data_IF_089130152090
#
_entry.id   IF_089130152090
#
_cell.length_a   1.000
_cell.length_b   1.000
_cell.length_c   1.000
_cell.angle_alpha   90.00
_cell.angle_beta   90.00
_cell.angle_gamma   90.00
#
_symmetry.space_group_name_H-M   'P 1'
#
loop_
_entity.id
_entity.type
_entity.pdbx_description
1 polymer ?
#
# COMPACT_ATOMS: atom_id res chain seq x y z
N UNK A 1 -24.18 -20.31 18.36
CA UNK A 1 -24.95 -19.49 18.69
C UNK A 1 -24.93 -18.47 17.54
N UNK A 2 -26.16 -18.37 16.69
CA UNK A 2 -26.03 -17.99 15.26
C UNK A 2 -26.29 -16.61 15.10
N UNK A 3 -25.12 -15.65 15.09
CA UNK A 3 -24.98 -14.46 15.15
C UNK A 3 -26.00 -14.28 13.87
N UNK A 4 -27.10 -13.60 13.85
CA UNK A 4 -27.84 -13.12 13.30
C UNK A 4 -27.74 -11.83 12.40
N UNK A 5 -26.94 -11.59 11.35
CA UNK A 5 -27.04 -10.24 10.86
C UNK A 5 -27.76 -9.60 10.33
N UNK A 6 -27.70 -8.15 11.73
CA UNK A 6 -28.40 -7.53 11.29
C UNK A 6 -28.51 -6.63 9.50
N UNK A 7 -29.92 -6.86 8.79
CA UNK A 7 -29.64 -6.11 7.41
C UNK A 7 -28.85 -5.20 7.84
N UNK A 8 -27.85 -4.97 7.03
CA UNK A 8 -27.10 -3.12 7.18
C UNK A 8 -28.55 -2.60 6.51
N UNK A 9 -28.24 -1.13 6.83
CA UNK A 9 -29.66 0.10 5.97
C UNK A 9 -29.55 -0.28 4.50
N UNK A 10 -30.27 -0.31 3.76
CA UNK A 10 -30.02 -0.15 2.47
C UNK A 10 -29.48 1.18 1.93
N UNK A 11 -27.95 1.29 1.78
CA UNK A 11 -27.33 2.56 1.34
C UNK A 11 -28.05 3.15 0.12
N UNK A 12 -28.75 4.20 0.10
CA UNK A 12 -28.92 4.79 -1.11
C UNK A 12 -27.76 4.68 -2.34
N UNK A 13 -28.40 3.84 -3.43
CA UNK A 13 -27.85 4.13 -5.01
C UNK A 13 -27.46 5.64 -5.40
N UNK A 14 -26.31 6.07 -5.49
CA UNK A 14 -25.94 7.43 -6.01
C UNK A 14 -27.03 8.21 -7.02
N UNK A 15 -28.02 8.80 -6.68
CA UNK A 15 -28.55 9.76 -7.97
C UNK A 15 -27.69 9.88 -9.34
N UNK A 16 -28.55 9.18 -10.19
CA UNK A 16 -27.47 9.25 -11.22
C UNK A 16 -26.70 10.87 -11.78
N UNK A 17 -25.59 11.26 -11.65
CA UNK A 17 -24.81 12.53 -11.67
C UNK A 17 -24.37 13.24 -10.42
N UNK A 18 -24.57 12.68 -9.10
CA UNK A 18 -23.82 12.59 -8.06
C UNK A 18 -22.22 12.25 -7.87
N UNK A 19 -21.51 12.84 -7.41
CA UNK A 19 -20.52 11.68 -6.64
C UNK A 19 -21.11 11.23 -5.02
N UNK A 20 -20.70 10.53 -4.92
CA UNK A 20 -20.95 9.86 -3.56
C UNK A 20 -19.52 8.62 -3.64
N UNK A 21 -18.97 8.95 -2.14
CA UNK A 21 -17.51 8.19 -1.92
C UNK A 21 -17.28 7.85 -0.74
N UNK A 22 -17.13 6.85 0.32
CA UNK A 22 -16.62 7.00 1.12
C UNK A 22 -16.00 8.11 1.71
N UNK A 23 -16.66 9.07 2.94
CA UNK A 23 -16.27 10.45 3.69
C UNK A 23 -17.09 11.26 2.80
N UNK A 24 -17.47 11.53 1.91
CA UNK A 24 -18.56 12.37 0.98
C UNK A 24 -20.06 11.65 0.41
N UNK A 25 -20.81 11.67 1.30
CA UNK A 25 -22.50 11.00 0.78
C UNK A 25 -22.43 9.40 1.27
N UNK A 26 -21.23 8.93 1.79
CA UNK A 26 -21.39 7.86 2.31
C UNK A 26 -20.33 7.52 3.97
N UNK A 27 -20.70 6.87 4.54
CA UNK A 27 -19.82 6.61 5.74
C UNK A 27 -18.28 6.38 5.44
N UNK A 28 -17.08 6.44 6.12
CA UNK A 28 -15.76 6.81 5.76
C UNK A 28 -15.19 5.33 5.62
N UNK A 29 -16.07 4.65 6.32
CA UNK A 29 -15.99 2.86 6.32
C UNK A 29 -16.86 2.15 5.47
N UNK A 30 -17.33 2.82 4.98
CA UNK A 30 -17.94 2.19 3.88
C UNK A 30 -17.15 0.97 3.09
N UNK A 31 -18.09 0.01 2.82
CA UNK A 31 -17.46 -1.37 2.07
C UNK A 31 -18.08 -1.46 0.95
N UNK A 32 -18.44 -1.59 -0.48
CA UNK A 32 -19.02 -1.65 -1.02
C UNK A 32 -19.51 -3.28 -1.46
N UNK A 33 -21.09 -3.76 -1.38
CA UNK A 33 -21.39 -4.91 -1.73
C UNK A 33 -22.14 -5.36 -3.41
N UNK A 34 -21.90 -6.69 -3.18
CA UNK A 34 -22.35 -6.92 -4.58
C UNK A 34 -23.69 -6.20 -5.01
N UNK A 35 -23.46 -6.11 -6.25
CA UNK A 35 -24.52 -5.16 -6.59
C UNK A 35 -24.26 -3.51 -6.38
N UNK A 36 -23.71 -3.13 -5.88
CA UNK A 36 -23.55 -1.59 -5.80
C UNK A 36 -22.31 -1.09 -6.86
N UNK A 37 -22.32 0.32 -7.31
CA UNK A 37 -21.73 0.32 -8.47
C UNK A 37 -20.36 0.24 -8.45
N UNK A 38 -19.82 0.41 -7.31
CA UNK A 38 -18.41 0.29 -7.07
C UNK A 38 -17.93 -0.78 -6.33
N UNK A 39 -18.39 -1.57 -6.59
CA UNK A 39 -18.10 -3.34 -6.15
C UNK A 39 -17.15 -3.88 -7.26
N UNK A 40 -15.96 -4.14 -6.73
CA UNK A 40 -14.48 -4.97 -7.45
C UNK A 40 -14.48 -6.17 -7.37
N UNK A 41 -15.64 -6.81 -6.30
CA UNK A 41 -15.32 -8.03 -5.44
C UNK A 41 -14.50 -7.65 -4.68
N UNK A 42 -13.58 -8.81 -3.96
CA UNK A 42 -12.25 -9.00 -3.02
C UNK A 42 -11.50 -7.52 -2.88
N UNK A 43 -11.47 -6.78 -1.81
CA UNK A 43 -10.95 -5.19 -1.59
C UNK A 43 -10.00 -6.07 -0.83
N UNK A 44 -8.72 -5.23 -0.59
CA UNK A 44 -7.73 -5.20 0.55
C UNK A 44 -8.35 -4.79 1.58
N UNK A 45 -7.85 -5.48 2.68
CA UNK A 45 -8.17 -5.60 4.29
C UNK A 45 -7.75 -3.88 4.06
N UNK A 46 -8.83 -3.08 5.14
CA UNK A 46 -8.79 -1.74 5.01
C UNK A 46 -8.85 -1.37 7.08
N UNK A 47 -7.77 -0.57 7.46
CA UNK A 47 -7.88 -0.18 8.87
C UNK A 47 -9.51 0.39 9.25
N UNK A 48 -10.07 0.84 8.26
CA UNK A 48 -11.47 1.72 7.60
C UNK A 48 -12.41 0.61 8.45
N UNK A 49 -12.26 -0.28 7.79
CA UNK A 49 -13.34 -1.29 8.20
C UNK A 49 -13.11 -2.05 9.32
N UNK A 50 -14.53 -2.18 10.59
CA UNK A 50 -14.71 -2.86 11.61
C UNK A 50 -14.31 -4.61 11.37
N UNK A 51 -15.02 -4.48 10.45
CA UNK A 51 -14.90 -6.30 10.15
C UNK A 51 -13.19 -7.04 9.89
N UNK A 52 -12.70 -6.21 9.22
CA UNK A 52 -10.79 -6.48 8.86
C UNK A 52 -10.34 -6.10 9.98
N UNK A 53 -10.44 -5.12 10.88
CA UNK A 53 -10.07 -5.35 12.22
C UNK A 53 -10.14 -6.55 12.79
N UNK A 54 -11.34 -6.85 13.53
CA UNK A 54 -12.08 -7.79 13.93
C UNK A 54 -11.68 -9.13 13.37
N UNK A 55 -11.54 -9.31 12.58
CA UNK A 55 -10.71 -10.90 11.31
C UNK A 55 -9.35 -10.70 11.55
N UNK A 56 -8.74 -9.34 11.99
CA UNK A 56 -7.45 -9.22 12.09
C UNK A 56 -6.47 -9.27 10.59
N UNK A 57 -7.55 -9.13 9.79
CA UNK A 57 -7.06 -9.27 8.30
C UNK A 57 -5.84 -7.86 7.85
N UNK A 58 -6.31 -6.78 8.67
CA UNK A 58 -5.70 -5.79 8.80
C UNK A 58 -4.10 -5.67 9.79
N UNK A 59 -3.62 -6.65 10.60
CA UNK A 59 -2.42 -6.74 11.00
C UNK A 59 -1.79 -7.70 10.54
N UNK A 60 -0.61 -7.10 9.76
CA UNK A 60 0.38 -7.66 9.70
C UNK A 60 1.38 -8.76 10.68
N UNK A 61 1.54 -10.44 9.97
CA UNK A 61 1.91 -10.93 11.28
C UNK A 61 3.37 -10.26 11.59
N UNK A 62 4.12 -10.48 12.67
CA UNK A 62 5.82 -9.96 13.43
C UNK A 62 5.95 -10.88 12.76
N UNK A 63 7.19 -10.51 11.93
CA UNK A 63 7.98 -11.74 11.00
C UNK A 63 9.67 -11.23 11.96
N UNK A 64 10.43 -12.27 11.87
CA UNK A 64 11.52 -12.27 12.91
C UNK A 64 12.82 -12.09 11.90
N UNK A 65 13.87 -11.99 12.87
CA UNK A 65 14.88 -11.34 11.92
C UNK A 65 15.62 -12.91 10.69
N UNK A 66 15.13 -13.83 11.16
CA UNK A 66 15.71 -15.34 10.03
C UNK A 66 14.20 -14.94 9.19
N UNK A 67 13.40 -14.79 9.24
CA UNK A 67 12.66 -15.09 8.45
C UNK A 67 12.98 -13.61 7.42
N UNK A 68 12.83 -12.39 7.56
CA UNK A 68 13.76 -11.47 7.04
C UNK A 68 14.83 -11.52 6.11
N UNK A 69 15.70 -12.28 6.71
CA UNK A 69 16.73 -12.70 6.34
C UNK A 69 16.37 -13.94 4.88
N UNK A 70 16.05 -14.42 5.14
CA UNK A 70 15.16 -15.61 4.12
C UNK A 70 14.78 -15.10 2.70
N UNK A 71 13.74 -13.85 3.50
CA UNK A 71 13.10 -13.49 2.61
C UNK A 71 14.07 -12.17 1.66
N UNK A 72 14.97 -12.01 2.14
CA UNK A 72 15.81 -10.47 1.47
C UNK A 72 16.67 -11.68 0.47
N UNK A 73 16.91 -13.12 1.04
CA UNK A 73 17.50 -13.52 0.27
C UNK A 73 16.90 -14.16 -0.92
N UNK A 74 15.78 -14.91 -0.72
CA UNK A 74 14.82 -15.15 -1.71
C UNK A 74 14.72 -13.68 -2.82
N UNK A 75 14.69 -12.72 -2.50
CA UNK A 75 14.77 -11.56 -3.55
C UNK A 75 15.96 -11.68 -4.27
N UNK A 76 16.64 -11.89 -3.56
CA UNK A 76 18.28 -11.75 -4.32
C UNK A 76 18.52 -12.48 -5.39
N UNK A 77 17.52 -13.67 -5.17
CA UNK A 77 17.94 -14.88 -6.18
C UNK A 77 16.68 -14.35 -7.34
N UNK A 78 15.59 -14.32 -6.83
CA UNK A 78 14.46 -13.31 -7.64
C UNK A 78 14.69 -12.49 -8.90
N UNK A 79 15.76 -11.48 -8.07
CA UNK A 79 16.20 -9.92 -9.12
C UNK A 79 17.02 -10.72 -10.12
N UNK A 80 17.73 -12.16 -10.24
CA UNK A 80 18.44 -12.30 -11.25
C UNK A 80 17.88 -12.67 -12.31
N UNK A 81 18.27 -12.37 -13.98
CA UNK A 81 17.17 -12.64 -15.16
C UNK A 81 17.18 -14.00 -15.06
N UNK A 82 15.60 -15.16 -15.52
CA UNK A 82 15.19 -16.12 -15.89
C UNK A 82 15.88 -17.02 -14.17
N UNK A 83 15.66 -16.29 -13.05
CA UNK A 83 16.22 -17.04 -12.19
C UNK A 83 15.21 -18.33 -11.97
N UNK A 84 13.78 -18.26 -12.68
CA UNK A 84 13.33 -19.31 -12.44
C UNK A 84 13.52 -20.84 -13.37
N UNK A 85 14.06 -20.80 -14.35
CA UNK A 85 14.99 -21.86 -15.07
C UNK A 85 16.04 -22.11 -14.50
N UNK A 86 16.80 -21.16 -13.68
CA UNK A 86 18.15 -21.40 -13.21
C UNK A 86 18.40 -21.75 -11.81
N UNK A 87 17.12 -21.86 -10.98
CA UNK A 87 16.65 -22.59 -9.82
C UNK A 87 17.07 -23.97 -10.31
N UNK A 88 16.40 -24.88 -11.27
CA UNK A 88 16.65 -26.22 -11.27
C UNK A 88 18.20 -26.37 -11.48
N UNK A 89 18.66 -25.53 -11.90
CA UNK A 89 20.60 -25.76 -11.95
C UNK A 89 21.19 -26.10 -11.01
N UNK A 90 21.60 -27.50 -10.70
CA UNK A 90 22.32 -27.83 -9.11
C UNK A 90 23.66 -27.28 -9.20
N UNK A 91 24.85 -26.69 -10.31
CA UNK A 91 25.68 -26.09 -10.53
C UNK A 91 25.47 -24.12 -10.38
N UNK A 92 24.10 -23.91 -10.36
CA UNK A 92 23.89 -22.45 -10.26
C UNK A 92 23.40 -21.93 -8.60
N UNK A 93 22.99 -23.27 -8.32
CA UNK A 93 22.23 -23.31 -6.82
C UNK A 93 23.54 -23.11 -6.31
N UNK A 94 24.04 -24.27 -6.49
CA UNK A 94 25.39 -24.20 -5.80
C UNK A 94 26.11 -22.97 -5.44
N UNK A 95 26.40 -22.27 -6.48
CA UNK A 95 26.85 -20.69 -6.65
C UNK A 95 26.21 -19.96 -5.72
N UNK A 96 24.88 -19.87 -6.06
CA UNK A 96 23.96 -19.33 -4.91
C UNK A 96 24.09 -18.95 -3.61
N UNK A 97 24.39 -20.64 -3.30
CA UNK A 97 24.21 -21.12 -1.72
C UNK A 97 25.95 -20.26 -1.63
N UNK A 98 26.96 -20.51 -1.94
CA UNK A 98 28.08 -19.64 -1.69
C UNK A 98 28.36 -18.73 -1.90
N UNK A 99 27.55 -17.78 -2.62
CA UNK A 99 26.92 -16.42 -2.53
C UNK A 99 26.70 -16.15 -1.23
N UNK A 100 25.36 -16.64 -0.68
CA UNK A 100 24.70 -16.75 0.58
C UNK A 100 25.25 -16.79 2.05
N UNK A 101 25.84 -17.84 2.12
CA UNK A 101 26.55 -17.92 3.23
C UNK A 101 28.38 -17.16 3.23
N UNK A 102 28.30 -16.55 1.96
CA UNK A 102 29.77 -15.11 1.96
C UNK A 102 29.32 -14.06 2.59
N UNK A 103 27.94 -13.81 2.37
CA UNK A 103 26.88 -12.41 2.52
C UNK A 103 27.17 -12.32 3.85
N UNK A 104 27.75 -12.52 5.09
CA UNK A 104 27.46 -12.29 6.06
C UNK A 104 26.74 -12.36 7.34
N UNK A 105 25.54 -12.46 6.38
CA UNK A 105 23.97 -12.63 7.49
C UNK A 105 24.00 -13.78 8.08
N UNK A 106 23.42 -13.89 8.60
CA UNK A 106 22.84 -14.71 9.46
C UNK A 106 21.96 -15.81 8.93
N UNK A 107 22.60 -16.34 8.00
CA UNK A 107 21.91 -17.73 7.25
C UNK A 107 22.80 -19.13 7.33
N UNK A 108 21.80 -19.95 7.91
CA UNK A 108 22.08 -21.39 8.22
C UNK A 108 22.00 -21.85 6.69
N UNK A 109 22.37 -23.45 6.56
CA UNK A 109 22.25 -24.04 5.91
C UNK A 109 20.79 -24.31 5.25
N UNK A 110 20.20 -25.04 6.90
CA UNK A 110 18.47 -25.06 6.30
C UNK A 110 18.02 -24.10 6.28
N UNK A 111 17.97 -22.46 6.01
CA UNK A 111 17.42 -21.86 5.55
C UNK A 111 17.56 -21.43 4.24
N UNK A 112 18.51 -22.08 3.64
CA UNK A 112 19.18 -21.90 2.21
C UNK A 112 18.58 -23.07 1.79
N UNK A 113 18.12 -24.45 2.41
CA UNK A 113 17.80 -25.52 1.99
C UNK A 113 16.07 -25.31 1.66
N UNK A 114 15.74 -24.40 3.08
CA UNK A 114 14.22 -23.81 2.38
C UNK A 114 13.94 -22.77 1.26
N UNK A 115 14.59 -22.17 1.24
CA UNK A 115 15.13 -20.90 0.48
C UNK A 115 15.07 -21.24 -1.17
N UNK A 116 15.76 -22.45 -1.18
CA UNK A 116 15.62 -23.00 -2.83
C UNK A 116 14.77 -23.63 -3.08
N UNK A 117 13.91 -24.78 -1.85
CA UNK A 117 12.94 -25.36 -2.11
C UNK A 117 11.47 -24.85 -2.35
N UNK A 118 11.31 -23.65 -1.50
CA UNK A 118 10.09 -22.60 -1.94
C UNK A 118 10.39 -21.94 -3.12
N UNK A 119 11.79 -21.98 -3.86
CA UNK A 119 11.74 -20.97 -5.15
C UNK A 119 11.86 -22.52 -6.14
N UNK A 120 12.13 -23.35 -5.97
CA UNK A 120 11.64 -24.08 -6.82
C UNK A 120 10.12 -24.71 -7.05
N UNK A 121 9.46 -24.59 -5.95
CA UNK A 121 8.05 -25.21 -5.88
C UNK A 121 7.52 -23.74 -6.52
N UNK A 122 7.86 -22.99 -6.55
CA UNK A 122 6.98 -21.32 -6.88
C UNK A 122 7.20 -21.52 -8.63
N UNK A 123 8.67 -22.01 -9.20
CA UNK A 123 8.94 -22.00 -10.24
C UNK A 123 8.11 -22.80 -11.15
N UNK A 124 8.29 -23.66 -10.39
CA UNK A 124 7.63 -25.11 -11.34
C UNK A 124 6.09 -24.56 -11.54
N UNK A 125 5.58 -23.53 -10.94
CA UNK A 125 4.10 -23.15 -11.03
C UNK A 125 3.91 -22.30 -12.12
N UNK A 126 5.09 -21.60 -12.79
CA UNK A 126 5.25 -20.71 -13.65
C UNK A 126 5.31 -21.32 -15.16
N UNK A 127 4.05 -20.53 -15.95
CA UNK A 127 4.12 -20.86 -17.18
C UNK A 127 4.99 -21.17 -18.28
N UNK A 128 5.67 -21.83 -19.29
CA UNK A 128 6.32 -22.32 -19.93
C UNK A 128 7.18 -20.43 -20.54
N UNK A 129 5.60 -19.85 -20.90
CA UNK A 129 6.35 -18.66 -21.46
C UNK A 129 6.38 -17.64 -20.23
N UNK A 130 7.51 -16.95 -20.50
CA UNK A 130 7.99 -15.64 -19.58
C UNK A 130 7.50 -14.49 -19.68
N UNK A 131 6.22 -13.91 -20.82
CA UNK A 131 5.46 -13.34 -20.90
C UNK A 131 4.07 -13.19 -20.34
N UNK A 132 3.81 -14.67 -19.64
CA UNK A 132 2.51 -14.70 -19.19
C UNK A 132 3.00 -15.12 -17.72
N UNK A 133 4.02 -14.88 -17.27
CA UNK A 133 4.50 -15.05 -16.06
C UNK A 133 3.36 -14.22 -15.06
N UNK A 134 2.72 -14.87 -14.59
CA UNK A 134 2.38 -14.23 -12.57
C UNK A 134 3.10 -13.23 -12.60
N UNK A 135 2.45 -12.37 -11.38
CA UNK A 135 3.03 -11.53 -10.49
C UNK A 135 3.66 -12.65 -9.43
N UNK A 136 5.03 -12.31 -8.89
CA UNK A 136 5.58 -13.01 -7.46
C UNK A 136 5.27 -12.18 -6.59
N UNK A 137 4.41 -13.24 -5.47
CA UNK A 137 4.11 -12.63 -4.38
C UNK A 137 5.66 -12.89 -3.71
N UNK A 138 6.16 -11.65 -3.07
CA UNK A 138 7.29 -11.46 -1.79
C UNK A 138 6.96 -11.21 -0.55
N UNK A 139 6.21 -10.23 -0.42
CA UNK A 139 5.44 -10.22 1.31
C UNK A 139 4.46 -10.04 1.72
N UNK A 140 4.15 -9.92 2.97
CA UNK A 140 2.39 -10.05 3.32
C UNK A 140 2.37 -8.56 3.35
N UNK A 141 0.74 -8.09 3.08
CA UNK A 141 0.15 -7.03 2.75
C UNK A 141 0.31 -6.91 0.84
N UNK A 142 0.11 -7.50 0.40
CA UNK A 142 -0.45 -7.99 -0.81
C UNK A 142 1.27 -7.30 -1.83
N UNK A 143 2.70 -7.56 -1.26
CA UNK A 143 3.51 -7.40 -2.36
C UNK A 143 3.81 -7.71 -2.95
N UNK A 144 4.11 -7.49 -4.74
CA UNK A 144 4.15 -8.47 -5.76
C UNK A 144 5.46 -7.95 -6.42
N UNK A 145 5.81 -8.63 -6.71
CA UNK A 145 6.70 -8.47 -8.37
C UNK A 145 6.82 -9.05 -9.53
N UNK A 146 6.99 -8.04 -10.41
CA UNK A 146 7.07 -8.51 -12.07
C UNK A 146 8.10 -7.72 -12.77
N UNK A 147 8.92 -8.36 -13.83
CA UNK A 147 9.39 -8.18 -14.42
C UNK A 147 8.65 -7.95 -16.14
N UNK A 148 7.53 -7.85 -16.06
CA UNK A 148 6.82 -7.44 -17.85
C UNK A 148 5.15 -6.54 -17.03
N UNK A 149 5.44 -6.47 -15.60
CA UNK A 149 3.96 -5.29 -15.56
C UNK A 149 4.03 -4.09 -15.86
N UNK A 150 5.25 -3.79 -16.28
CA UNK A 150 5.52 -2.41 -16.95
C UNK A 150 6.33 -2.76 -18.30
N UNK A 151 6.12 -2.17 -19.06
CA UNK A 151 6.56 -2.02 -20.36
C UNK A 151 7.77 -1.39 -20.64
N UNK A 152 8.99 -1.87 -21.29
CA UNK A 152 10.36 -0.66 -20.92
C UNK A 152 10.02 0.33 -22.01
N UNK A 153 9.07 0.19 -22.97
CA UNK A 153 8.62 2.16 -23.42
C UNK A 153 7.84 2.48 -22.50
N UNK A 154 6.78 2.13 -21.73
CA UNK A 154 6.19 3.10 -20.99
C UNK A 154 7.17 3.43 -19.41
N UNK A 155 8.03 2.47 -19.25
CA UNK A 155 9.31 2.77 -17.87
C UNK A 155 9.93 3.66 -18.33
N UNK A 156 10.38 3.93 -20.00
CA UNK A 156 11.49 5.44 -20.42
C UNK A 156 10.79 6.30 -20.44
N UNK A 157 9.39 6.65 -20.56
CA UNK A 157 8.47 7.31 -20.91
C UNK A 157 7.96 8.06 -20.01
N UNK A 158 8.25 7.24 -18.86
CA UNK A 158 7.64 8.00 -17.12
C UNK A 158 8.94 8.34 -16.88
N UNK A 159 10.52 7.88 -16.98
CA UNK A 159 11.34 8.24 -16.53
C UNK A 159 12.34 9.75 -17.08
N UNK A 160 11.69 9.54 -18.11
CA UNK A 160 12.11 10.90 -19.29
C UNK A 160 11.14 12.21 -18.84
N UNK A 161 9.89 11.83 -18.90
CA UNK A 161 9.00 12.80 -17.90
C UNK A 161 9.49 12.89 -16.02
N UNK A 162 9.85 12.41 -15.76
CA UNK A 162 10.28 12.50 -14.38
C UNK A 162 11.51 13.32 -14.75
N UNK A 163 12.61 12.92 -14.94
CA UNK A 163 13.68 14.07 -15.25
C UNK A 163 13.24 14.94 -15.71
N UNK A 164 12.30 15.16 -16.80
CA UNK A 164 11.83 16.44 -17.25
C UNK A 164 11.15 17.15 -16.13
N UNK A 165 10.33 16.99 -15.27
CA UNK A 165 9.92 17.36 -14.07
C UNK A 165 10.85 17.97 -13.25
N UNK A 166 11.89 17.11 -12.85
CA UNK A 166 13.51 16.89 -11.65
C UNK A 166 13.66 18.34 -12.75
N UNK A 167 14.48 18.32 -13.34
CA UNK A 167 15.19 19.50 -14.18
C UNK A 167 14.83 20.88 -14.14
N UNK A 168 13.24 21.00 -13.63
CA UNK A 168 12.42 22.34 -13.79
C UNK A 168 12.66 22.87 -12.42
N UNK A 169 13.13 21.93 -11.38
CA UNK A 169 13.09 22.25 -10.11
C UNK A 169 14.23 22.25 -9.34
N UNK A 170 14.66 23.71 -8.34
CA UNK A 170 16.21 24.06 -8.02
C UNK A 170 16.26 23.33 -6.86
N UNK A 171 17.21 22.42 -6.63
CA UNK A 171 17.67 21.41 -5.14
C UNK A 171 17.25 22.06 -4.07
N UNK A 172 17.71 23.69 -3.94
CA UNK A 172 16.74 24.22 -2.62
C UNK A 172 15.37 23.74 -2.49
N UNK A 173 14.46 23.43 -3.37
CA UNK A 173 13.17 23.02 -3.42
C UNK A 173 12.79 21.93 -3.19
N UNK A 174 13.69 20.64 -3.17
CA UNK A 174 13.21 19.27 -3.64
C UNK A 174 13.45 19.01 -2.06
N UNK A 175 12.20 18.47 -1.48
CA UNK A 175 11.61 18.41 -0.05
C UNK A 175 11.92 16.42 -0.01
N UNK A 176 13.22 16.56 0.16
CA UNK A 176 13.58 14.73 0.59
C UNK A 176 13.24 14.20 1.76
N UNK A 177 11.98 13.29 1.22
CA UNK A 177 11.82 12.55 2.52
C UNK A 177 13.01 11.87 3.80
N UNK A 178 12.84 12.81 5.37
CA UNK A 178 13.44 12.80 5.97
C UNK A 178 13.69 11.01 6.31
N UNK A 179 15.08 10.98 6.68
CA UNK A 179 15.91 9.69 6.65
C UNK A 179 16.18 8.72 5.61
N UNK A 180 15.82 9.40 4.11
CA UNK A 180 15.41 8.62 2.47
C UNK A 180 17.57 8.76 2.54
N UNK A 181 18.08 9.39 2.87
CA UNK A 181 19.85 9.82 2.35
C UNK A 181 19.58 9.94 0.85
N UNK A 182 18.61 10.90 0.46
CA UNK A 182 18.47 11.75 -0.53
C UNK A 182 17.76 10.67 -1.62
N UNK A 183 17.16 9.30 -1.07
CA UNK A 183 16.61 8.89 -2.55
C UNK A 183 15.19 9.20 -2.34
N UNK A 184 14.39 9.14 -1.71
CA UNK A 184 12.86 9.56 -1.75
C UNK A 184 12.74 11.28 -1.37
N UNK A 185 12.00 11.75 -2.44
CA UNK A 185 11.49 12.41 -3.21
C UNK A 185 10.19 12.96 -2.61
N UNK A 186 9.93 13.49 -1.68
CA UNK A 186 8.37 14.34 -1.62
C UNK A 186 7.37 15.11 -2.60
N UNK A 187 7.02 14.84 -3.44
CA UNK A 187 6.59 15.39 -4.18
C UNK A 187 5.32 15.95 -3.46
N UNK A 188 4.68 15.72 -2.99
CA UNK A 188 3.07 15.99 -2.47
C UNK A 188 3.41 15.19 -0.89
N UNK A 189 4.07 15.65 0.33
CA UNK A 189 3.56 14.80 1.48
C UNK A 189 2.52 14.51 1.93
N UNK A 190 1.80 13.62 1.95
CA UNK A 190 0.03 12.88 2.32
C UNK A 190 -0.03 13.32 3.21
N UNK A 191 0.12 13.89 4.55
CA UNK A 191 -0.31 14.84 5.65
C UNK A 191 -0.78 16.16 5.20
N UNK A 192 -0.41 16.67 3.93
CA UNK A 192 -0.24 18.19 3.97
C UNK A 192 -1.49 18.72 3.19
N UNK A 193 -2.27 17.58 2.80
CA UNK A 193 -3.49 18.07 1.82
C UNK A 193 -4.58 16.77 2.60
N UNK A 194 -5.12 16.61 3.79
CA UNK A 194 -6.23 15.35 3.90
C UNK A 194 -6.95 16.33 3.69
N UNK A 195 -8.70 14.85 3.98
CA UNK A 195 -9.64 15.74 3.74
C UNK A 195 -10.12 16.03 5.04
N UNK A 196 -10.62 17.59 5.37
CA UNK A 196 -10.85 18.11 6.56
C UNK A 196 -12.37 18.32 6.19
N UNK A 197 -13.56 17.78 7.26
CA UNK A 197 -14.78 18.36 6.74
C UNK A 197 -14.99 19.68 7.58
N UNK A 198 -15.71 19.85 6.81
CA UNK A 198 -16.22 22.25 7.26
C UNK A 198 -14.96 22.51 6.32
N UNK A 199 -13.76 22.44 5.84
CA UNK A 199 -13.12 22.97 4.91
C UNK A 199 -12.61 22.35 3.69
N UNK A 200 -12.28 21.00 3.40
CA UNK A 200 -12.27 20.62 2.27
C UNK A 200 -13.29 20.49 1.32
N UNK A 201 -13.29 20.52 -0.36
CA UNK A 201 -14.47 20.80 -1.03
C UNK A 201 -14.42 19.81 -1.81
N UNK A 202 -15.45 19.51 -2.54
CA UNK A 202 -15.69 17.97 -3.31
C UNK A 202 -16.00 18.35 -4.33
N UNK A 203 -16.27 18.09 -5.89
CA UNK A 203 -16.92 18.15 -7.22
C UNK A 203 -18.58 17.13 -6.65
N UNK A 204 -19.47 17.48 -6.66
CA UNK A 204 -20.37 16.84 -5.84
C UNK A 204 -21.37 16.28 -7.17
N UNK A 205 -21.26 16.53 -8.39
CA UNK A 205 -22.07 16.52 -9.30
C UNK A 205 -22.14 15.31 -10.62
N UNK A 206 -20.40 14.13 -9.74
CA UNK A 206 -19.94 13.75 -10.96
C UNK A 206 -19.34 14.19 -11.30
N UNK A 207 -18.68 15.42 -11.42
CA UNK A 207 -18.14 16.15 -12.13
C UNK A 207 -16.68 15.79 -11.94
N UNK A 208 -15.08 15.61 -12.69
CA UNK A 208 -14.30 15.12 -12.14
C UNK A 208 -13.16 16.41 -13.21
N UNK A 209 -12.44 16.31 -12.49
CA UNK A 209 -10.88 17.55 -13.34
C UNK A 209 -10.12 16.53 -13.67
N UNK A 210 -8.88 17.02 -14.60
CA UNK A 210 -8.09 16.69 -15.35
C UNK A 210 -6.70 17.16 -15.25
N UNK A 211 -5.94 16.88 -15.97
CA UNK A 211 -4.04 17.19 -15.07
C UNK A 211 -4.58 18.87 -16.08
N UNK A 212 -5.27 19.04 -17.24
CA UNK A 212 -5.35 20.57 -17.49
C UNK A 212 -6.03 21.18 -16.64
N UNK A 213 -6.80 21.14 -15.77
CA UNK A 213 -7.79 21.62 -15.35
C UNK A 213 -7.82 22.10 -13.95
N UNK A 214 -7.31 20.67 -13.25
CA UNK A 214 -7.05 20.64 -11.72
C UNK A 214 -6.37 21.75 -10.88
N UNK A 215 -5.50 22.70 -11.18
CA UNK A 215 -5.27 23.69 -10.72
C UNK A 215 -6.27 25.41 -10.54
N UNK A 216 -7.01 25.12 -12.37
CA UNK A 216 -7.84 26.24 -11.84
C UNK A 216 -8.84 26.26 -10.93
N UNK A 217 -9.58 24.83 -11.10
CA UNK A 217 -10.51 24.19 -10.40
C UNK A 217 -10.29 24.04 -9.28
N UNK A 218 -9.40 24.05 -8.35
CA UNK A 218 -8.74 24.22 -7.35
C UNK A 218 -9.73 25.18 -6.49
N UNK A 219 -10.60 24.92 -5.43
CA UNK A 219 -11.39 25.21 -4.69
C UNK A 219 -12.90 25.50 -4.85
N UNK A 220 -13.17 24.93 -5.74
CA UNK A 220 -14.39 24.82 -6.44
C UNK A 220 -14.99 23.61 -6.08
N UNK A 221 -16.15 23.29 -6.09
CA UNK A 221 -17.33 21.87 -5.35
C UNK A 221 -18.07 22.79 -4.52
N UNK A 222 -18.28 21.45 -3.27
CA UNK A 222 -19.14 21.62 -2.17
C UNK A 222 -18.32 21.69 -0.89
N UNK A 223 -18.53 22.45 0.38
CA UNK A 223 -17.76 22.04 1.61
C UNK A 223 -18.06 20.27 1.92
N UNK A 224 -17.16 19.22 2.06
CA UNK A 224 -17.35 18.39 2.39
C UNK A 224 -17.95 18.48 4.07
N UNK A 225 -18.92 17.73 3.93
CA UNK A 225 -19.41 17.40 5.53
C UNK A 225 -19.43 16.43 5.99
N UNK A 226 -18.99 15.69 7.27
CA UNK A 226 -19.17 14.15 7.89
C UNK A 226 -20.15 13.75 7.83
N UNK A 227 -20.50 12.51 7.17
CA UNK A 227 -21.71 11.66 7.66
C UNK A 227 -22.06 11.33 9.01
N UNK A 228 -22.45 11.71 9.68
CA UNK A 228 -23.11 11.46 11.13
C UNK A 228 -23.46 10.03 10.80
N UNK A 229 -22.97 8.79 11.57
CA UNK A 229 -23.19 7.63 11.70
C UNK A 229 -25.14 7.43 11.95
N UNK A 230 -25.45 7.24 11.13
CA UNK A 230 -27.14 7.40 11.59
C UNK A 230 -27.66 6.34 12.53
N UNK A 231 -28.49 6.61 13.73
CA UNK A 231 -28.46 6.49 15.08
C UNK A 231 -27.10 6.20 16.28
N UNK A 232 -26.25 6.39 16.02
CA UNK A 232 -25.30 6.74 17.47
C UNK A 232 -25.46 8.31 17.78
N UNK A 233 -26.37 8.48 18.85
CA UNK A 233 -25.74 9.67 19.50
C UNK A 233 -23.92 10.21 19.15
N UNK A 234 -23.35 11.22 19.79
CA UNK A 234 -22.15 11.60 19.50
C UNK A 234 -21.18 10.84 20.82
N UNK A 235 -21.22 9.42 20.25
CA UNK A 235 -20.23 8.74 20.68
C UNK A 235 -19.45 8.84 19.78
N UNK A 236 -18.24 9.42 20.16
CA UNK A 236 -16.73 9.27 19.42
C UNK A 236 -16.33 8.86 18.29
N UNK A 237 -16.81 8.76 17.06
CA UNK A 237 -15.88 8.42 16.55
C UNK A 237 -14.82 7.73 16.36
N UNK A 238 -15.16 6.54 17.10
CA UNK A 238 -13.43 5.55 17.07
C UNK A 238 -12.81 6.26 16.23
N UNK A 239 -12.52 7.63 16.05
CA UNK A 239 -10.74 7.70 15.88
C UNK A 239 -10.52 7.59 17.54
N UNK A 240 -9.64 6.41 16.99
CA UNK A 240 -8.49 6.77 18.33
C UNK A 240 -8.83 7.44 19.81
N UNK A 241 -9.63 6.11 20.29
CA UNK A 241 -10.07 6.69 21.54
C UNK A 241 -9.33 6.11 23.02
N UNK A 242 -7.96 6.24 22.58
CA UNK A 242 -6.92 6.50 23.51
C UNK A 242 -6.94 8.05 23.72
N UNK A 243 -7.56 7.96 25.08
CA UNK A 243 -7.05 9.18 26.08
C UNK A 243 -5.68 9.56 25.20
N UNK A 244 -5.84 10.94 24.59
CA UNK A 244 -4.54 11.26 24.52
C UNK A 244 -4.64 12.12 25.77
N UNK A 245 -3.53 11.75 26.86
CA UNK A 245 -2.62 12.95 27.76
C UNK A 245 -2.27 13.68 26.66
N UNK A 246 -2.09 14.89 26.74
CA UNK A 246 -1.62 15.72 26.35
C UNK A 246 -0.33 15.71 26.21
N UNK A 247 0.25 15.62 25.08
CA UNK A 247 1.95 15.29 24.98
C UNK A 247 2.46 15.99 26.21
N UNK A 248 2.60 15.64 27.08
CA UNK A 248 3.54 16.25 28.47
C UNK A 248 4.90 15.98 27.48
N UNK A 249 5.62 17.09 27.26
CA UNK A 249 6.76 17.16 26.84
C UNK A 249 7.91 16.27 27.83
N UNK A 250 8.32 15.35 26.85
CA UNK A 250 9.11 14.16 27.88
C UNK A 250 10.33 15.54 28.21
N UNK A 251 10.06 14.93 29.64
CA UNK A 251 11.22 15.99 30.83
C UNK A 251 12.05 14.96 30.60
N UNK A 252 13.11 15.00 29.15
CA UNK A 252 14.67 14.33 28.85
C UNK A 252 15.53 14.97 30.43
N UNK A 253 16.05 13.89 31.32
CA UNK A 253 16.15 14.38 32.09
C UNK A 253 18.02 14.51 31.16
N UNK A 254 18.44 15.40 31.66
CA UNK A 254 20.02 16.14 31.28
C UNK A 254 20.84 15.00 31.55
N UNK A 255 21.42 14.40 30.82
CA UNK A 255 22.64 13.33 30.82
C UNK A 255 23.32 13.91 31.87
N UNK A 256 23.63 15.17 32.13
CA UNK A 256 25.00 15.91 32.72
C UNK A 256 24.40 17.00 33.78
N UNK A 257 24.02 16.81 34.97
CA UNK A 257 23.80 17.93 36.15
C UNK A 257 24.34 17.01 37.51
#
# INVERSE_FOLDING_TARGET
MVRHKKPLPNIAQPEPGKTVLPGFGRPINYVPQEGDVDYIRDRFPSALSGQDMDERSTVIPMTTLRELTMLQLMNSITDKPEWYNKINNPEIVQKWREEALASGRDITQSMLDWCIAELQHNASKLPSDPAQHPPTFVYNGDVYKSDVAVSPELKRSLQEAVRAFEAKIPERLKDWHPESDEKVWDLVHPSLFPLIYGRTRVLANGETTTLEDCVRRSGEGVVAVGVAEEGKEEEETMEWGVRVQPWGAPVLKKPYS
#
